data_IF_800241541599
#
_entry.id   IF_800241541599
#
_cell.length_a   1.000
_cell.length_b   1.000
_cell.length_c   1.000
_cell.angle_alpha   90.00
_cell.angle_beta   90.00
_cell.angle_gamma   90.00
#
_symmetry.space_group_name_H-M   'P 1'
#
loop_
_entity.id
_entity.type
_entity.pdbx_description
1 polymer ?
#
# COMPACT_ATOMS: atom_id res chain seq x y z
N UNK A 1 0.39 -29.66 9.07
CA UNK A 1 -1.14 -29.10 9.21
C UNK A 1 -0.66 -27.96 8.17
N UNK A 2 -0.85 -28.05 6.99
CA UNK A 2 -0.88 -26.87 5.57
C UNK A 2 -2.08 -26.25 5.88
N UNK A 3 -2.47 -24.69 6.42
CA UNK A 3 -3.45 -23.94 6.62
C UNK A 3 -2.71 -22.22 5.98
N UNK A 4 -2.12 -22.26 4.86
CA UNK A 4 -1.64 -21.51 3.90
C UNK A 4 -3.14 -21.20 3.24
N UNK A 5 -3.71 -19.93 4.05
CA UNK A 5 -4.60 -18.94 2.82
C UNK A 5 -4.00 -19.07 1.58
N UNK A 6 -4.43 -19.48 0.80
CA UNK A 6 -3.91 -19.56 -0.79
C UNK A 6 -4.58 -17.98 -1.25
N UNK A 7 -3.20 -17.25 -0.73
CA UNK A 7 -3.80 -15.28 -1.26
C UNK A 7 -3.64 -15.49 -2.94
N UNK A 8 -5.68 -14.94 -3.70
CA UNK A 8 -5.65 -14.92 -5.05
C UNK A 8 -4.58 -14.21 -5.37
N UNK A 9 -4.02 -14.34 -6.73
CA UNK A 9 -2.49 -13.63 -7.23
C UNK A 9 -1.46 -14.38 -6.97
N UNK A 10 -1.14 -14.96 -5.25
CA UNK A 10 0.29 -15.19 -5.64
C UNK A 10 0.57 -16.54 -5.44
N UNK A 11 1.66 -16.90 -6.29
CA UNK A 11 1.95 -18.23 -6.85
C UNK A 11 3.09 -18.95 -5.94
N UNK A 12 3.33 -20.10 -5.40
CA UNK A 12 4.27 -20.65 -4.22
C UNK A 12 4.81 -21.85 -5.02
N UNK A 13 3.85 -22.06 -6.46
CA UNK A 13 3.86 -23.58 -6.42
C UNK A 13 5.44 -24.17 -7.02
N UNK A 14 6.52 -23.60 -7.13
CA UNK A 14 7.47 -23.77 -7.85
C UNK A 14 9.00 -23.88 -7.66
N UNK A 15 9.59 -24.63 -6.17
CA UNK A 15 10.43 -24.96 -5.16
C UNK A 15 11.05 -23.58 -5.29
N UNK A 16 10.05 -22.55 -5.12
CA UNK A 16 10.90 -21.09 -4.72
C UNK A 16 10.85 -20.78 -3.47
N UNK A 17 12.09 -20.02 -2.90
CA UNK A 17 11.60 -19.09 -1.85
C UNK A 17 10.95 -18.42 -1.43
N UNK A 18 10.50 -17.53 -2.81
CA UNK A 18 9.89 -16.38 -2.98
C UNK A 18 8.81 -16.86 -3.26
N UNK A 19 7.37 -16.16 -3.45
CA UNK A 19 6.49 -15.76 -4.27
C UNK A 19 6.34 -15.68 -5.75
N UNK A 20 5.80 -16.00 -6.92
CA UNK A 20 5.77 -15.12 -8.05
C UNK A 20 3.90 -14.54 -7.56
N UNK A 21 4.51 -12.59 -8.13
CA UNK A 21 3.57 -12.29 -7.89
C UNK A 21 2.84 -11.71 -9.50
N UNK A 22 1.54 -11.64 -9.61
CA UNK A 22 1.07 -10.72 -10.55
C UNK A 22 1.67 -9.79 -11.93
N UNK A 23 1.47 -9.81 -13.22
CA UNK A 23 2.24 -8.89 -13.58
C UNK A 23 0.82 -7.54 -13.67
N UNK A 24 1.21 -6.68 -13.29
CA UNK A 24 0.36 -5.38 -13.52
C UNK A 24 -0.51 -5.22 -14.77
N UNK A 25 -1.67 -4.88 -15.06
CA UNK A 25 -2.40 -5.15 -16.40
C UNK A 25 -2.54 -3.38 -16.67
N UNK A 26 -1.95 -2.65 -15.56
CA UNK A 26 -2.80 -0.83 -15.31
C UNK A 26 -2.47 -0.26 -13.89
N UNK A 27 -2.12 0.79 -13.87
CA UNK A 27 -1.77 1.26 -12.87
C UNK A 27 -2.52 3.41 -12.50
N UNK A 28 -3.09 2.92 -11.06
CA UNK A 28 -3.10 3.94 -10.91
C UNK A 28 -1.90 4.92 -10.11
N UNK A 29 -1.51 5.73 -10.11
CA UNK A 29 -0.15 6.60 -10.08
C UNK A 29 -0.31 8.03 -9.10
N UNK A 30 0.55 7.53 -7.80
CA UNK A 30 -0.42 8.43 -6.90
C UNK A 30 1.08 9.08 -6.24
N UNK A 31 1.15 10.58 -6.32
CA UNK A 31 2.14 11.65 -5.82
C UNK A 31 2.14 12.00 -4.76
N UNK A 32 2.85 10.97 -3.32
CA UNK A 32 3.16 11.60 -1.98
C UNK A 32 4.19 12.50 -1.61
N UNK A 33 4.85 13.16 -2.89
CA UNK A 33 5.94 14.13 -2.77
C UNK A 33 5.15 15.09 -1.68
N UNK A 34 5.48 15.52 -0.69
CA UNK A 34 4.88 16.92 0.17
C UNK A 34 4.09 16.45 0.96
N UNK A 35 3.99 15.19 1.25
CA UNK A 35 2.97 14.32 2.21
C UNK A 35 3.53 14.28 3.75
N UNK A 36 2.68 14.29 4.79
CA UNK A 36 3.13 14.08 6.05
C UNK A 36 4.08 12.86 6.06
N UNK A 37 4.25 12.25 6.96
CA UNK A 37 5.23 10.84 7.22
C UNK A 37 3.89 10.25 7.55
N UNK A 38 3.27 10.53 8.13
CA UNK A 38 1.97 9.55 8.65
C UNK A 38 1.01 9.13 7.38
N UNK A 39 0.48 9.89 6.51
CA UNK A 39 0.42 9.68 5.26
C UNK A 39 0.73 8.58 4.26
N UNK A 40 2.37 9.18 4.49
CA UNK A 40 3.63 8.22 3.64
C UNK A 40 3.23 6.90 4.06
N UNK A 41 2.68 6.54 5.56
CA UNK A 41 2.90 5.21 6.52
C UNK A 41 1.76 4.47 6.09
N UNK A 42 0.66 5.50 6.07
CA UNK A 42 -0.49 5.12 6.18
C UNK A 42 -1.08 4.37 4.69
N UNK A 43 -0.53 5.15 3.44
CA UNK A 43 -0.47 5.08 1.80
C UNK A 43 0.09 3.59 1.44
N UNK A 44 1.57 3.63 2.30
CA UNK A 44 2.74 2.35 1.96
C UNK A 44 1.58 1.38 1.87
N UNK A 45 1.50 1.06 3.70
CA UNK A 45 0.49 -0.08 3.94
C UNK A 45 -0.35 -0.07 3.71
N UNK A 46 -1.62 0.82 2.67
CA UNK A 46 -2.48 0.45 1.84
C UNK A 46 -2.16 -0.05 0.14
N UNK A 47 -0.99 0.76 -0.21
CA UNK A 47 -0.41 -0.02 -1.47
C UNK A 47 -0.47 -1.44 -1.31
N UNK A 48 0.30 -1.88 -0.38
CA UNK A 48 0.74 -2.98 0.23
C UNK A 48 -0.40 -4.56 -0.11
N UNK A 49 -1.63 -3.75 0.50
CA UNK A 49 -3.04 -4.27 0.49
C UNK A 49 -3.26 -4.42 -0.83
N UNK A 50 -3.36 -3.50 -1.57
CA UNK A 50 -3.87 -3.37 -2.68
C UNK A 50 -3.44 -4.07 -3.73
N UNK A 51 -2.04 -4.17 -4.06
CA UNK A 51 -1.38 -4.81 -4.91
C UNK A 51 -1.03 -6.58 -4.47
N UNK A 52 -1.34 -6.63 -3.58
CA UNK A 52 -1.22 -8.44 -2.95
C UNK A 52 -2.11 -9.09 -4.39
N UNK A 53 -3.07 -9.02 -4.50
CA UNK A 53 -3.56 -9.57 -5.53
C UNK A 53 -3.19 -9.45 -6.86
N UNK A 54 -3.37 -8.17 -6.89
CA UNK A 54 -2.32 -7.81 -8.32
C UNK A 54 -2.18 -6.55 -8.41
N UNK A 55 -1.32 -6.00 -8.97
CA UNK A 55 -0.63 -4.54 -8.49
C UNK A 55 -1.55 -3.61 -9.37
N UNK A 56 -1.57 -2.58 -8.65
CA UNK A 56 -2.65 -1.31 -9.79
C UNK A 56 -2.36 -0.01 -9.10
N UNK A 57 -1.81 0.20 -8.02
CA UNK A 57 -1.24 1.19 -7.69
C UNK A 57 0.58 1.24 -7.51
N UNK A 58 1.27 2.68 -8.25
CA UNK A 58 2.19 3.01 -7.48
C UNK A 58 2.33 4.15 -6.74
N UNK A 59 3.09 4.98 -5.78
CA UNK A 59 3.26 5.66 -5.35
C UNK A 59 4.55 6.21 -5.63
N UNK A 60 4.58 7.66 -5.55
CA UNK A 60 5.61 8.50 -5.92
C UNK A 60 5.95 9.00 -4.25
N UNK A 61 7.19 8.35 -3.52
CA UNK A 61 7.52 9.42 -2.40
C UNK A 61 8.66 10.22 -2.64
N UNK A 62 9.71 10.17 -4.28
CA UNK A 62 11.07 10.80 -4.54
C UNK A 62 10.80 11.06 -5.92
N UNK A 63 12.00 11.46 -6.93
CA UNK A 63 11.53 11.99 -8.04
C UNK A 63 12.64 10.64 -8.67
N UNK A 64 12.84 9.70 -7.82
CA UNK A 64 13.97 8.67 -8.32
C UNK A 64 12.50 7.62 -8.96
N UNK A 65 11.27 7.62 -8.10
CA UNK A 65 10.47 6.85 -8.51
C UNK A 65 9.78 6.95 -9.77
N UNK A 66 10.20 8.20 -10.27
CA UNK A 66 9.74 8.52 -11.41
C UNK A 66 10.41 8.04 -12.71
N UNK A 67 11.76 8.00 -12.64
CA UNK A 67 11.86 7.26 -13.33
C UNK A 67 12.33 5.53 -13.73
N UNK A 68 11.79 5.20 -12.36
CA UNK A 68 11.29 3.44 -12.49
C UNK A 68 9.95 3.61 -12.99
N UNK A 69 9.31 3.96 -13.09
CA UNK A 69 7.95 4.20 -13.01
C UNK A 69 7.86 4.08 -14.72
N UNK A 70 8.83 5.03 -15.23
CA UNK A 70 8.98 5.36 -16.91
C UNK A 70 9.70 3.84 -17.15
N UNK A 71 10.68 3.60 -16.48
CA UNK A 71 11.99 2.84 -17.52
C UNK A 71 11.41 1.25 -17.07
N UNK A 72 10.50 1.23 -16.28
CA UNK A 72 10.59 -0.25 -15.91
C UNK A 72 8.79 -0.97 -16.16
N UNK A 73 8.22 0.53 -16.08
CA UNK A 73 6.52 0.33 -15.95
C UNK A 73 5.77 0.88 -16.87
N UNK A 74 6.81 1.69 -18.01
CA UNK A 74 6.17 2.41 -18.94
C UNK A 74 5.19 2.30 -20.08
N UNK A 75 5.81 0.72 -20.53
CA UNK A 75 4.64 -0.17 -20.93
C UNK A 75 3.56 -0.59 -20.83
N UNK A 76 3.17 -0.33 -19.31
CA UNK A 76 1.96 -0.80 -18.55
C UNK A 76 0.78 0.73 -18.68
N UNK A 77 -0.45 0.43 -19.04
CA UNK A 77 -1.63 1.08 -18.69
C UNK A 77 -0.90 2.22 -17.09
N UNK A 78 -1.43 3.60 -17.22
CA UNK A 78 -1.15 4.46 -16.38
C UNK A 78 -2.41 5.59 -16.83
N UNK A 79 -2.40 5.69 -15.41
CA UNK A 79 -2.89 7.01 -14.47
C UNK A 79 -2.75 7.46 -13.76
N UNK A 80 -2.93 9.00 -13.84
CA UNK A 80 -2.02 9.85 -12.44
C UNK A 80 -3.20 10.39 -11.88
N UNK A 81 -3.27 10.33 -10.73
CA UNK A 81 -4.05 10.78 -9.66
C UNK A 81 -3.91 11.86 -9.39
N UNK A 82 -5.23 13.00 -9.35
CA UNK A 82 -5.51 13.84 -9.09
C UNK A 82 -5.13 14.67 -7.85
N UNK A 83 -5.31 13.36 -6.32
CA UNK A 83 -4.90 13.42 -4.98
C UNK A 83 -3.38 13.51 -5.39
N UNK A 84 -2.50 14.28 -4.46
CA UNK A 84 -1.52 14.22 -4.37
C UNK A 84 -1.06 14.90 -2.85
N UNK A 85 0.29 14.74 -2.26
CA UNK A 85 0.52 15.01 -0.57
C UNK A 85 -0.20 14.42 0.23
N UNK A 86 -0.52 14.97 1.07
CA UNK A 86 -1.77 14.58 1.78
C UNK A 86 -3.09 13.73 1.51
N UNK A 87 -3.43 14.46 0.58
CA UNK A 87 -4.76 14.17 -0.26
C UNK A 87 -4.82 12.53 -0.85
N UNK A 88 -3.66 12.08 -0.54
CA UNK A 88 -3.39 10.66 -1.48
C UNK A 88 -4.25 9.97 -0.89
N UNK A 89 -3.91 9.41 0.68
CA UNK A 89 -5.11 8.92 1.43
C UNK A 89 -6.16 8.64 1.58
N UNK A 90 -6.84 10.18 1.30
CA UNK A 90 -8.32 9.90 1.03
C UNK A 90 -8.47 9.67 -0.79
N UNK A 91 -7.58 9.84 -1.66
CA UNK A 91 -7.85 9.47 -2.94
C UNK A 91 -7.96 7.37 -2.76
N UNK A 92 -6.67 7.23 -2.03
CA UNK A 92 -6.90 5.66 -1.68
C UNK A 92 -8.15 5.10 -0.98
N UNK A 93 -8.45 5.65 0.22
CA UNK A 93 -9.23 5.60 0.73
C UNK A 93 -10.81 5.22 -0.23
N UNK A 94 -11.03 6.55 -0.55
CA UNK A 94 -12.09 6.53 -1.84
C UNK A 94 -12.13 5.62 -2.82
N UNK A 95 -11.61 5.16 -3.33
CA UNK A 95 -11.10 3.89 -4.82
C UNK A 95 -11.07 2.80 -3.77
N UNK A 96 -10.03 1.97 -2.75
CA UNK A 96 -9.97 1.28 -2.37
C UNK A 96 -10.05 0.26 -1.23
N UNK A 97 -11.47 1.38 -0.25
CA UNK A 97 -11.94 0.68 1.13
C UNK A 97 -12.44 -0.51 0.81
N UNK A 98 -11.82 -1.31 0.20
CA UNK A 98 -12.88 -2.37 -0.05
C UNK A 98 -11.59 -3.46 0.07
N UNK A 99 -10.16 -3.02 -0.17
CA UNK A 99 -9.32 -3.79 0.36
C UNK A 99 -8.71 -3.28 1.74
N UNK A 100 -9.69 -2.55 2.40
CA UNK A 100 -9.26 -2.59 3.87
C UNK A 100 -10.30 -3.15 5.00
N UNK A 101 -10.09 -3.67 6.15
CA UNK A 101 -10.84 -4.36 7.24
C UNK A 101 -10.91 -3.40 8.43
N UNK A 102 -9.98 -2.89 8.39
CA UNK A 102 -9.69 -1.87 9.55
C UNK A 102 -8.19 -1.32 9.39
N UNK A 103 -8.33 -0.73 10.56
CA UNK A 103 -6.95 0.26 11.01
C UNK A 103 -6.30 0.38 12.37
N UNK A 104 -4.94 0.29 12.44
CA UNK A 104 -3.96 -0.29 13.36
C UNK A 104 -3.31 1.18 13.95
N UNK A 105 -3.54 1.40 15.19
CA UNK A 105 -2.79 2.59 15.71
C UNK A 105 -1.81 2.72 16.36
N UNK A 106 -0.60 3.20 15.59
CA UNK A 106 0.90 3.25 15.94
C UNK A 106 1.23 3.99 17.27
N UNK A 107 1.51 3.75 18.22
CA UNK A 107 1.99 4.50 19.67
C UNK A 107 3.50 6.10 18.92
N UNK A 108 3.28 7.05 18.98
CA UNK A 108 4.06 7.93 18.05
C UNK A 108 5.60 7.94 19.22
N UNK A 109 5.16 8.10 20.55
CA UNK A 109 5.69 7.70 21.88
C UNK A 109 7.06 6.89 21.76
N UNK A 110 6.61 5.80 20.76
CA UNK A 110 7.38 4.10 20.46
C UNK A 110 7.81 3.91 19.09
N UNK A 111 8.92 4.47 18.40
CA UNK A 111 8.75 4.19 17.38
C UNK A 111 8.60 3.20 16.85
N UNK A 112 9.41 2.03 17.17
CA UNK A 112 9.00 0.72 17.16
C UNK A 112 8.14 0.11 16.73
N UNK A 113 6.85 0.93 17.87
CA UNK A 113 5.36 0.46 17.10
C UNK A 113 4.90 0.36 15.79
N UNK A 114 5.47 1.38 14.62
CA UNK A 114 5.69 1.10 13.70
C UNK A 114 5.61 0.17 13.10
N UNK A 115 6.47 -0.92 13.37
CA UNK A 115 7.18 -1.69 12.56
C UNK A 115 6.28 -3.00 13.24
N UNK A 116 5.46 -3.13 14.67
CA UNK A 116 4.67 -3.70 14.80
C UNK A 116 3.47 -3.95 14.56
N UNK A 117 3.07 -2.64 13.93
CA UNK A 117 1.51 -2.32 13.61
C UNK A 117 1.76 -2.84 12.30
N UNK A 118 2.94 -2.74 11.30
CA UNK A 118 2.68 -2.62 9.84
C UNK A 118 2.28 -4.62 9.94
N UNK A 119 3.25 -5.12 10.79
CA UNK A 119 3.25 -6.65 10.87
C UNK A 119 1.39 -7.13 11.08
N UNK A 120 1.17 -6.40 12.25
CA UNK A 120 -0.64 -6.44 12.47
C UNK A 120 -1.36 -6.44 11.29
N UNK A 121 -1.23 -5.07 10.76
CA UNK A 121 -2.05 -4.48 9.74
C UNK A 121 -2.19 -5.66 8.57
N UNK A 122 -0.64 -6.09 8.08
CA UNK A 122 -0.67 -7.31 6.58
C UNK A 122 -1.25 -8.70 6.90
N UNK A 123 -1.10 -8.94 8.54
CA UNK A 123 -1.93 -9.78 8.89
C UNK A 123 -3.57 -10.00 9.14
N UNK A 124 -3.95 -8.71 9.36
CA UNK A 124 -5.49 -8.27 9.83
C UNK A 124 -6.07 -7.50 8.76
N UNK A 125 -5.11 -7.23 7.02
CA UNK A 125 -6.09 -6.93 6.35
C UNK A 125 -6.44 -5.38 6.50
N UNK A 126 -5.33 -4.80 7.35
CA UNK A 126 -5.95 -3.41 8.06
C UNK A 126 -4.65 -2.31 7.23
N UNK A 127 -4.52 -1.08 7.89
CA UNK A 127 -3.48 -0.42 7.27
C UNK A 127 -3.47 1.02 8.52
N UNK A 128 -2.09 0.98 8.72
CA UNK A 128 -1.41 1.43 9.98
C UNK A 128 -2.17 3.12 9.83
N UNK A 129 -2.43 3.79 10.98
CA UNK A 129 -2.58 5.24 11.11
C UNK A 129 -2.05 5.60 12.50
N UNK A 130 -1.74 6.97 12.26
CA UNK A 130 -1.61 7.73 13.81
C UNK A 130 -2.83 8.02 13.96
N UNK A 131 -2.21 8.15 15.66
CA UNK A 131 -3.77 8.29 16.43
C UNK A 131 -5.00 9.61 16.30
N UNK A 132 -3.97 10.64 15.35
CA UNK A 132 -4.90 11.78 14.68
C UNK A 132 -5.64 11.69 13.92
N UNK A 133 -4.90 10.92 12.60
CA UNK A 133 -5.82 10.32 11.58
C UNK A 133 -6.54 9.21 11.96
N UNK A 134 -6.48 8.39 12.97
CA UNK A 134 -7.59 7.45 13.53
C UNK A 134 -8.90 7.93 14.04
N UNK A 135 -8.73 9.01 14.65
CA UNK A 135 -9.63 10.08 15.16
C UNK A 135 -10.54 11.03 13.85
N UNK A 136 -10.12 11.26 12.98
CA UNK A 136 -10.44 11.84 12.15
C UNK A 136 -11.61 10.71 10.80
N UNK A 137 -10.98 9.78 10.71
CA UNK A 137 -11.53 8.62 10.06
C UNK A 137 -12.62 7.96 10.60
N UNK A 138 -12.72 7.78 12.01
CA UNK A 138 -13.88 7.40 12.78
C UNK A 138 -14.96 8.11 11.91
#
# INVERSE_FOLDING_TARGET
MSNHREIEGINWSADRILPAFQTPQGLTVYDLRGASTEVQLSAATMAGLINRPQPKVYLITSDEEVFWLKEVLGSIPQETSVENGDGVLDGLLITFRSAIQGMIIYNPDFIDSINIATTMAAQRDGIIVSPTQAQDLQ
#
